data_IF_329749126349
#
_entry.id   IF_329749126349
#
_cell.length_a   1.000
_cell.length_b   1.000
_cell.length_c   1.000
_cell.angle_alpha   90.00
_cell.angle_beta   90.00
_cell.angle_gamma   90.00
#
_symmetry.space_group_name_H-M   'P 1'
#
loop_
_entity.id
_entity.type
_entity.pdbx_description
1 polymer ?
#
# COMPACT_ATOMS: atom_id res chain seq x y z
N UNK A 1 -99.09 -43.96 22.71
CA UNK A 1 -99.93 -44.38 21.75
C UNK A 1 -98.31 -44.21 20.64
N UNK A 2 -98.44 -45.50 19.50
CA UNK A 2 -98.06 -45.78 18.81
C UNK A 2 -96.27 -45.23 18.33
N UNK A 3 -95.36 -46.22 18.81
CA UNK A 3 -94.25 -46.99 17.75
C UNK A 3 -93.76 -46.11 16.80
N UNK A 4 -92.57 -45.58 16.51
CA UNK A 4 -91.44 -46.87 16.33
C UNK A 4 -91.38 -46.61 14.72
N UNK A 5 -89.97 -46.38 14.29
CA UNK A 5 -88.85 -46.67 13.40
C UNK A 5 -87.65 -46.42 13.35
N UNK A 6 -86.83 -47.33 13.77
CA UNK A 6 -85.91 -48.14 13.41
C UNK A 6 -84.52 -47.59 12.54
N UNK A 7 -82.93 -47.77 12.69
CA UNK A 7 -82.51 -48.78 12.10
C UNK A 7 -81.05 -48.70 13.28
N UNK A 8 -80.82 -50.02 12.97
CA UNK A 8 -79.43 -50.32 13.68
C UNK A 8 -78.31 -50.12 12.86
N UNK A 9 -76.87 -50.62 13.44
CA UNK A 9 -76.59 -51.53 13.26
C UNK A 9 -74.75 -51.59 13.84
N UNK A 10 -74.64 -52.90 15.05
CA UNK A 10 -73.48 -54.00 15.29
C UNK A 10 -72.50 -52.86 15.72
N UNK A 11 -72.05 -53.49 16.82
CA UNK A 11 -70.40 -53.68 17.37
C UNK A 11 -70.07 -54.67 16.81
N UNK A 12 -68.39 -54.64 16.54
CA UNK A 12 -67.52 -55.65 16.81
C UNK A 12 -66.25 -54.98 17.53
N UNK A 13 -66.24 -55.91 18.88
CA UNK A 13 -65.23 -55.57 19.62
C UNK A 13 -63.85 -56.46 19.32
N UNK A 14 -62.67 -56.13 19.11
CA UNK A 14 -61.66 -56.97 19.08
C UNK A 14 -60.36 -56.32 19.81
N UNK A 15 -59.74 -57.12 20.23
CA UNK A 15 -58.68 -56.73 20.96
C UNK A 15 -57.62 -56.14 21.22
N UNK A 16 -56.77 -55.19 21.73
CA UNK A 16 -55.44 -54.57 22.00
C UNK A 16 -54.16 -55.90 21.69
N UNK A 17 -53.22 -56.09 20.91
CA UNK A 17 -52.23 -57.01 21.10
C UNK A 17 -51.25 -55.85 21.61
N UNK A 18 -49.84 -56.55 22.34
CA UNK A 18 -49.16 -55.79 23.13
C UNK A 18 -48.29 -56.36 22.22
N UNK A 19 -47.55 -55.56 21.14
CA UNK A 19 -46.12 -55.51 20.95
C UNK A 19 -45.24 -55.39 21.35
N UNK A 20 -44.52 -56.26 21.23
CA UNK A 20 -43.29 -55.87 22.04
C UNK A 20 -41.76 -55.13 21.18
N UNK A 21 -41.57 -53.80 21.62
CA UNK A 21 -40.36 -53.05 20.88
C UNK A 21 -39.26 -54.13 20.73
N UNK A 22 -38.89 -54.59 19.92
CA UNK A 22 -37.23 -55.33 19.82
C UNK A 22 -36.16 -54.29 19.30
N UNK A 23 -35.24 -53.97 19.83
CA UNK A 23 -34.23 -53.47 19.36
C UNK A 23 -33.86 -52.31 19.45
N UNK A 24 -33.48 -51.91 20.82
CA UNK A 24 -32.78 -50.38 20.95
C UNK A 24 -31.59 -50.47 20.38
N UNK A 25 -31.42 -50.17 19.54
CA UNK A 25 -29.67 -50.28 18.67
C UNK A 25 -29.05 -48.94 19.66
N UNK A 26 -27.98 -48.55 20.37
CA UNK A 26 -27.92 -47.99 20.88
C UNK A 26 -27.35 -46.70 20.07
N UNK A 27 -26.88 -45.29 19.87
CA UNK A 27 -26.62 -44.79 18.97
C UNK A 27 -25.20 -44.74 18.65
N UNK A 28 -24.65 -45.88 17.63
CA UNK A 28 -23.29 -45.64 17.14
C UNK A 28 -22.71 -43.92 17.46
N UNK A 29 -21.63 -44.15 18.45
CA UNK A 29 -20.66 -42.67 18.80
C UNK A 29 -20.27 -42.46 17.15
N UNK A 30 -20.89 -41.46 16.70
CA UNK A 30 -19.85 -40.30 15.48
C UNK A 30 -18.31 -40.21 16.51
N UNK A 31 -17.79 -40.84 15.18
CA UNK A 31 -16.29 -40.25 16.06
C UNK A 31 -16.03 -38.75 16.01
N UNK A 32 -16.02 -38.03 16.70
CA UNK A 32 -15.66 -36.93 17.06
C UNK A 32 -14.78 -36.43 16.40
N UNK A 33 -15.28 -35.13 14.90
CA UNK A 33 -14.06 -34.83 13.88
C UNK A 33 -13.12 -34.59 14.40
N UNK A 34 -11.83 -35.27 14.31
CA UNK A 34 -10.57 -35.15 14.01
C UNK A 34 -10.97 -33.65 14.68
N UNK A 35 -10.10 -33.09 15.30
CA UNK A 35 -9.86 -31.70 15.24
C UNK A 35 -8.98 -31.35 14.16
N UNK A 36 -9.29 -29.82 13.67
CA UNK A 36 -8.42 -29.67 12.32
C UNK A 36 -6.77 -29.03 12.80
N UNK A 37 -6.06 -29.02 11.74
CA UNK A 37 -4.61 -28.44 12.23
C UNK A 37 -4.27 -27.17 12.89
N UNK A 38 -3.98 -27.38 13.83
CA UNK A 38 -3.90 -25.38 14.72
C UNK A 38 -2.34 -25.52 14.69
N UNK A 39 -1.91 -24.00 14.39
CA UNK A 39 -1.02 -23.61 14.51
C UNK A 39 -0.43 -23.03 15.99
N UNK A 40 0.38 -23.37 16.73
CA UNK A 40 0.92 -22.64 18.18
C UNK A 40 1.63 -21.62 17.90
N UNK A 41 2.44 -21.52 17.34
CA UNK A 41 3.15 -20.28 16.89
C UNK A 41 3.80 -20.16 15.46
N UNK A 42 4.18 -18.88 14.91
CA UNK A 42 5.14 -18.98 13.66
C UNK A 42 5.90 -17.57 14.42
N UNK A 43 7.42 -17.84 14.31
CA UNK A 43 7.76 -16.13 14.66
C UNK A 43 9.19 -16.35 14.29
N UNK A 44 9.98 -14.98 14.13
CA UNK A 44 11.22 -15.30 13.80
C UNK A 44 12.12 -15.04 15.12
N UNK A 45 13.99 -15.29 14.92
CA UNK A 45 14.69 -15.14 16.03
C UNK A 45 14.70 -13.76 16.21
N UNK A 46 14.51 -12.56 15.23
CA UNK A 46 14.44 -11.13 15.74
C UNK A 46 13.27 -10.77 15.29
N UNK A 47 12.66 -9.33 15.89
CA UNK A 47 11.82 -8.92 15.70
C UNK A 47 12.43 -7.62 14.39
N UNK A 48 13.54 -7.50 14.07
CA UNK A 48 14.02 -6.32 13.46
C UNK A 48 15.04 -7.01 13.10
N UNK A 49 15.27 -7.01 11.21
CA UNK A 49 16.99 -7.32 10.51
C UNK A 49 17.04 -5.95 9.54
N UNK A 50 18.23 -5.92 9.26
CA UNK A 50 19.34 -5.92 8.06
C UNK A 50 19.19 -6.32 7.02
N UNK A 51 18.95 -5.60 5.59
CA UNK A 51 19.06 -6.16 4.43
C UNK A 51 20.68 -6.80 4.49
N UNK A 52 19.81 -8.04 4.04
CA UNK A 52 21.41 -9.02 3.38
C UNK A 52 21.56 -9.79 4.88
N UNK A 53 21.09 -10.02 6.10
CA UNK A 53 20.78 -10.28 7.09
C UNK A 53 20.16 -11.99 7.34
N UNK A 54 21.01 -13.09 7.68
CA UNK A 54 19.77 -14.20 7.47
C UNK A 54 19.42 -14.38 8.96
N UNK A 55 18.17 -14.68 9.01
CA UNK A 55 16.81 -14.95 9.77
C UNK A 55 16.65 -16.50 10.35
N UNK A 56 16.18 -16.80 11.43
CA UNK A 56 15.35 -18.30 11.78
C UNK A 56 14.03 -18.04 11.88
N UNK A 57 13.74 -18.49 11.33
CA UNK A 57 11.93 -18.63 11.34
C UNK A 57 11.39 -20.08 12.00
N UNK A 58 10.67 -20.27 12.76
CA UNK A 58 10.48 -21.57 13.97
C UNK A 58 8.77 -21.61 14.04
N UNK A 59 8.35 -22.69 13.93
CA UNK A 59 6.90 -23.08 13.96
C UNK A 59 6.45 -23.76 14.71
N UNK A 60 5.32 -24.37 15.56
CA UNK A 60 5.05 -25.11 15.93
C UNK A 60 3.33 -25.22 15.48
N UNK A 61 2.92 -26.82 15.44
CA UNK A 61 1.44 -27.02 14.79
C UNK A 61 1.47 -28.87 15.05
N UNK A 62 -0.22 -28.70 15.38
CA UNK A 62 -0.90 -30.16 15.54
C UNK A 62 -1.75 -30.27 14.75
N UNK A 63 -2.23 -31.53 14.23
CA UNK A 63 -3.37 -32.02 13.70
C UNK A 63 -3.08 -31.89 11.88
N UNK A 64 -1.50 -31.22 11.95
CA UNK A 64 -1.56 -31.11 10.02
C UNK A 64 -0.50 -32.23 10.10
N UNK A 65 -0.81 -32.56 8.45
CA UNK A 65 0.43 -33.68 8.30
C UNK A 65 1.50 -32.94 6.62
N UNK A 66 0.97 -31.50 6.44
CA UNK A 66 1.78 -31.37 5.64
C UNK A 66 1.77 -29.65 5.67
N UNK A 67 3.06 -28.63 5.62
CA UNK A 67 2.97 -27.19 5.77
C UNK A 67 4.16 -26.98 4.88
N UNK A 68 3.30 -25.47 4.21
CA UNK A 68 4.22 -25.20 3.39
C UNK A 68 4.29 -23.12 3.49
N UNK A 69 5.50 -23.62 3.96
CA UNK A 69 5.84 -21.42 4.29
C UNK A 69 5.69 -20.94 2.84
N UNK A 70 5.33 -19.42 2.73
CA UNK A 70 5.59 -18.85 2.08
C UNK A 70 6.14 -17.51 1.86
N UNK A 71 7.61 -16.82 1.51
CA UNK A 71 7.71 -15.78 1.66
C UNK A 71 6.74 -14.79 0.91
N UNK A 72 5.74 -13.94 1.17
CA UNK A 72 4.96 -12.71 1.10
C UNK A 72 5.70 -11.31 0.46
N UNK A 73 5.64 -11.98 -0.93
CA UNK A 73 6.25 -10.57 -2.16
C UNK A 73 5.36 -9.26 -1.15
N UNK A 74 6.26 -7.88 -1.46
CA UNK A 74 5.56 -6.56 -1.19
C UNK A 74 4.37 -6.36 -1.73
N UNK A 75 3.70 -6.88 -3.04
CA UNK A 75 2.64 -7.16 -3.39
C UNK A 75 1.37 -7.38 -2.69
N UNK A 76 1.54 -8.61 -1.75
CA UNK A 76 1.06 -9.02 -0.54
C UNK A 76 -0.11 -10.12 -0.97
N UNK A 77 0.18 -10.65 -2.68
CA UNK A 77 0.02 -12.24 -3.19
C UNK A 77 0.58 -12.94 -2.87
N UNK A 78 -0.07 -14.25 -2.62
CA UNK A 78 0.53 -15.42 -2.24
C UNK A 78 1.26 -15.67 -3.24
N UNK A 79 2.69 -15.88 -3.43
CA UNK A 79 3.32 -16.72 -4.65
C UNK A 79 2.64 -18.12 -5.05
N UNK A 80 2.56 -18.68 -5.98
CA UNK A 80 2.51 -19.64 -6.92
C UNK A 80 3.44 -20.75 -6.07
N UNK A 81 4.45 -21.06 -5.47
CA UNK A 81 5.35 -21.47 -4.93
C UNK A 81 5.53 -21.18 -3.78
N UNK A 82 5.61 -22.14 -2.34
CA UNK A 82 6.14 -22.22 -1.14
C UNK A 82 7.21 -22.57 -1.12
N UNK A 83 7.92 -22.63 0.55
CA UNK A 83 9.02 -24.05 0.89
C UNK A 83 8.08 -24.77 1.35
N UNK A 84 8.12 -26.11 1.28
CA UNK A 84 7.53 -27.40 1.51
C UNK A 84 8.56 -27.51 3.04
N UNK A 85 8.13 -27.63 4.26
CA UNK A 85 8.87 -27.45 5.30
C UNK A 85 7.93 -28.32 6.54
N UNK A 86 8.38 -29.02 7.46
CA UNK A 86 7.96 -29.86 8.56
C UNK A 86 6.47 -29.06 9.33
N UNK A 87 5.57 -30.01 9.31
CA UNK A 87 4.58 -29.67 10.49
C UNK A 87 5.12 -28.85 11.98
N UNK A 88 6.29 -28.61 12.47
CA UNK A 88 7.02 -28.61 13.08
C UNK A 88 8.76 -28.40 13.16
N UNK A 89 8.96 -27.37 13.40
CA UNK A 89 10.78 -27.06 12.48
C UNK A 89 10.85 -25.80 12.41
N UNK A 90 11.45 -25.54 11.68
CA UNK A 90 12.79 -23.99 11.77
C UNK A 90 12.98 -23.94 10.44
N UNK A 91 13.43 -22.59 9.56
CA UNK A 91 13.58 -22.37 8.11
C UNK A 91 14.48 -20.97 8.43
N UNK A 92 15.19 -21.45 7.78
CA UNK A 92 16.89 -20.38 7.78
C UNK A 92 16.56 -19.32 6.40
N UNK A 93 15.87 -18.42 6.51
CA UNK A 93 15.76 -17.17 5.19
C UNK A 93 17.13 -15.67 4.96
N UNK A 94 17.68 -15.98 4.02
CA UNK A 94 17.96 -14.44 3.96
C UNK A 94 17.52 -13.48 3.24
N UNK A 95 17.64 -12.02 4.07
CA UNK A 95 17.07 -11.15 3.55
C UNK A 95 17.31 -10.89 2.26
N UNK A 96 16.72 -10.25 1.58
CA UNK A 96 17.49 -9.77 0.20
C UNK A 96 18.32 -8.55 0.64
N UNK A 97 19.25 -8.24 0.02
CA UNK A 97 20.15 -7.10 0.03
C UNK A 97 19.36 -5.43 -0.49
N UNK A 98 18.87 -5.94 -1.62
CA UNK A 98 17.71 -4.62 -1.52
C UNK A 98 16.32 -4.28 -0.74
N UNK A 99 15.87 -5.18 -0.03
CA UNK A 99 14.65 -5.44 0.77
C UNK A 99 14.85 -4.71 1.12
N UNK A 100 13.46 -3.69 1.50
CA UNK A 100 13.23 -2.49 2.36
C UNK A 100 11.64 -2.48 3.22
N UNK A 101 11.85 -1.95 4.26
CA UNK A 101 10.14 -1.87 5.40
C UNK A 101 9.77 -3.09 5.97
N UNK A 102 9.63 -4.24 4.93
CA UNK A 102 9.46 -5.58 5.55
C UNK A 102 9.79 -6.67 5.09
N UNK A 103 9.53 -7.95 5.78
CA UNK A 103 10.03 -9.23 5.13
C UNK A 103 8.40 -10.13 5.85
N UNK A 104 7.54 -10.32 4.74
CA UNK A 104 6.42 -11.14 5.34
C UNK A 104 6.71 -12.49 4.66
N UNK A 105 5.69 -13.42 5.59
CA UNK A 105 5.60 -14.84 5.64
C UNK A 105 4.27 -15.21 6.33
N UNK A 106 3.95 -16.47 5.36
CA UNK A 106 2.84 -16.97 5.92
C UNK A 106 2.96 -18.68 5.65
N UNK A 107 2.41 -18.97 6.70
CA UNK A 107 2.76 -20.46 6.96
C UNK A 107 1.20 -20.91 6.67
N UNK A 108 1.25 -22.08 5.99
CA UNK A 108 -0.11 -22.97 5.91
C UNK A 108 0.42 -24.06 6.61
N UNK A 109 -0.76 -24.51 7.07
CA UNK A 109 -0.66 -26.00 7.93
C UNK A 109 -2.04 -26.74 7.23
N UNK A 110 -1.66 -27.98 6.88
CA UNK A 110 -3.09 -29.02 5.96
C UNK A 110 -2.75 -30.29 6.72
N UNK A 111 -4.53 -30.70 6.62
CA UNK A 111 -4.77 -32.22 7.63
C UNK A 111 -4.81 -33.25 6.20
N UNK A 112 -4.63 -34.17 6.04
CA UNK A 112 -5.46 -35.31 5.60
C UNK A 112 -6.32 -35.05 4.63
N UNK A 113 -7.42 -34.17 5.15
CA UNK A 113 -9.12 -34.03 4.88
C UNK A 113 -8.35 -33.41 3.75
N UNK A 114 -7.63 -31.75 3.66
CA UNK A 114 -7.54 -31.24 3.11
C UNK A 114 -7.80 -29.59 3.95
N UNK A 115 -8.02 -30.07 4.99
CA UNK A 115 -8.62 -28.71 5.93
C UNK A 115 -7.07 -28.15 6.31
N UNK A 116 -7.08 -26.87 6.21
CA UNK A 116 -5.75 -25.80 6.56
C UNK A 116 -6.05 -25.06 7.94
N UNK A 117 -4.91 -24.34 8.14
CA UNK A 117 -5.03 -22.84 8.84
C UNK A 117 -4.16 -22.58 8.75
N UNK A 118 -3.69 -20.94 8.87
CA UNK A 118 -2.69 -20.23 8.20
C UNK A 118 -2.24 -19.45 9.97
N UNK A 119 -1.37 -19.01 9.58
CA UNK A 119 -0.38 -18.08 10.16
C UNK A 119 0.74 -16.80 9.66
N UNK A 120 0.52 -15.63 10.09
CA UNK A 120 1.26 -14.69 9.06
C UNK A 120 2.33 -14.29 10.26
N UNK A 121 3.59 -13.92 9.76
CA UNK A 121 4.56 -13.33 10.36
C UNK A 121 5.55 -12.21 9.68
N UNK A 122 5.86 -10.71 10.18
CA UNK A 122 5.98 -10.02 9.39
C UNK A 122 7.38 -9.70 10.56
N UNK A 123 8.43 -9.52 9.53
CA UNK A 123 10.10 -8.75 10.37
C UNK A 123 10.54 -7.46 9.64
N UNK A 124 10.65 -6.44 10.87
CA UNK A 124 10.75 -5.10 10.39
C UNK A 124 12.28 -5.20 9.56
N UNK A 125 11.92 -4.93 8.11
CA UNK A 125 13.74 -4.82 7.87
C UNK A 125 13.96 -3.04 7.81
N UNK A 126 15.57 -3.15 8.47
CA UNK A 126 16.02 -1.95 8.73
C UNK A 126 16.22 -0.90 7.37
N UNK A 127 15.67 0.53 7.80
CA UNK A 127 16.33 1.22 6.36
C UNK A 127 17.83 1.87 6.57
N UNK A 128 18.12 1.48 5.33
CA UNK A 128 19.56 1.47 5.49
C UNK A 128 19.83 3.12 4.73
N UNK A 129 19.23 4.23 4.58
CA UNK A 129 19.42 5.42 3.66
C UNK A 129 17.95 6.45 4.81
N UNK A 130 18.86 6.99 5.67
CA UNK A 130 17.64 8.18 6.36
C UNK A 130 16.89 9.24 5.65
N UNK A 131 16.22 9.73 5.93
CA UNK A 131 15.42 10.81 5.42
C UNK A 131 16.24 11.91 6.03
N UNK A 132 16.22 12.86 4.63
CA UNK A 132 16.64 13.95 4.83
C UNK A 132 16.07 15.47 5.50
N UNK A 133 15.21 15.37 6.34
CA UNK A 133 14.00 15.99 6.98
C UNK A 133 13.73 15.23 8.09
N UNK A 134 13.35 15.93 9.27
CA UNK A 134 12.59 15.10 10.60
C UNK A 134 11.34 16.07 10.64
N UNK A 135 9.77 15.26 11.34
CA UNK A 135 10.16 13.91 11.25
C UNK A 135 9.95 12.88 10.29
N UNK A 136 10.43 11.77 10.30
CA UNK A 136 10.87 11.17 9.19
C UNK A 136 9.37 10.45 8.89
N UNK A 137 8.38 10.08 7.47
CA UNK A 137 8.02 9.60 7.23
C UNK A 137 7.68 8.12 7.19
N UNK A 138 6.41 7.42 7.33
CA UNK A 138 6.54 5.73 7.03
C UNK A 138 7.63 5.01 5.98
N UNK A 139 8.02 4.17 6.35
CA UNK A 139 8.96 3.44 5.55
C UNK A 139 10.25 4.05 4.92
N UNK A 140 10.69 2.89 4.44
CA UNK A 140 12.21 3.57 3.90
C UNK A 140 12.34 4.47 3.08
N UNK A 141 13.47 5.66 3.10
CA UNK A 141 13.49 6.49 1.88
C UNK A 141 14.74 5.32 0.88
N UNK A 142 14.31 5.92 -0.49
CA UNK A 142 15.12 6.18 -1.51
C UNK A 142 16.35 6.61 -1.32
N UNK A 143 17.58 6.39 -1.90
CA UNK A 143 18.95 7.38 -2.14
C UNK A 143 18.77 8.96 -2.16
N UNK A 144 19.33 9.88 -1.52
CA UNK A 144 19.06 10.78 -1.97
C UNK A 144 19.63 11.74 -3.23
N UNK A 145 18.72 12.25 -3.66
CA UNK A 145 18.97 12.64 -5.15
C UNK A 145 19.50 14.74 -4.59
N UNK A 146 20.82 14.69 -4.88
CA UNK A 146 20.89 16.28 -4.80
C UNK A 146 20.92 17.42 -5.98
N UNK A 147 20.11 18.10 -6.69
CA UNK A 147 20.42 18.83 -7.50
C UNK A 147 19.89 19.69 -7.37
N UNK A 148 20.19 21.21 -9.19
CA UNK A 148 19.69 22.21 -8.82
C UNK A 148 18.04 22.08 -8.93
N UNK A 149 17.48 22.93 -8.51
CA UNK A 149 16.03 23.14 -8.64
C UNK A 149 15.94 24.66 -8.66
N UNK A 150 15.08 25.09 -8.93
CA UNK A 150 14.35 26.54 -8.94
C UNK A 150 12.62 26.43 -8.42
N UNK A 151 12.13 27.28 -7.86
CA UNK A 151 10.89 27.51 -7.25
C UNK A 151 9.89 29.04 -7.47
N UNK A 152 8.98 28.94 -8.06
CA UNK A 152 8.01 29.86 -8.31
C UNK A 152 6.71 30.21 -7.83
N UNK A 153 6.46 31.19 -7.05
CA UNK A 153 4.61 31.04 -6.63
C UNK A 153 4.21 31.84 -7.13
N UNK A 154 2.97 31.19 -7.25
CA UNK A 154 1.63 31.65 -8.57
C UNK A 154 0.37 31.86 -7.58
N UNK A 155 -0.45 32.74 -7.64
CA UNK A 155 -1.80 32.87 -7.35
C UNK A 155 -2.54 31.53 -6.83
N UNK A 156 -2.52 30.48 -6.92
CA UNK A 156 -3.68 29.53 -6.52
C UNK A 156 -2.28 27.93 -6.61
N UNK A 157 -0.96 28.01 -7.14
CA UNK A 157 -0.15 27.03 -6.92
C UNK A 157 1.23 27.85 -6.84
N UNK A 158 2.22 26.69 -7.22
CA UNK A 158 3.47 26.40 -6.82
C UNK A 158 4.09 26.03 -7.90
N UNK A 159 5.32 26.28 -8.31
CA UNK A 159 6.03 25.07 -9.78
C UNK A 159 7.24 25.09 -8.70
N UNK A 160 7.69 23.85 -8.85
CA UNK A 160 9.18 23.58 -8.58
C UNK A 160 9.80 22.79 -9.55
N UNK A 161 11.12 23.71 -10.04
CA UNK A 161 11.55 22.54 -11.66
C UNK A 161 12.60 21.89 -10.48
N UNK A 162 13.09 20.64 -10.94
CA UNK A 162 14.45 19.68 -10.72
C UNK A 162 15.34 19.31 -11.93
N UNK A 163 16.41 19.70 -11.87
CA UNK A 163 17.04 19.53 -12.97
C UNK A 163 17.65 18.22 -13.12
N UNK A 164 17.76 17.38 -12.26
CA UNK A 164 18.22 16.05 -12.31
C UNK A 164 17.20 14.67 -12.19
N UNK A 165 17.54 13.99 -12.81
CA UNK A 165 16.69 13.01 -12.54
C UNK A 165 15.85 12.47 -11.59
N UNK A 166 14.70 12.57 -11.68
CA UNK A 166 13.47 12.64 -10.05
C UNK A 166 12.96 10.94 -10.37
N UNK A 167 13.13 10.02 -9.87
CA UNK A 167 12.36 8.64 -10.29
C UNK A 167 12.45 8.08 -11.43
N UNK A 168 11.24 8.08 -11.98
CA UNK A 168 11.03 7.87 -13.26
C UNK A 168 10.68 9.06 -14.58
N UNK A 169 11.45 9.79 -13.92
CA UNK A 169 10.97 11.31 -15.28
C UNK A 169 12.34 11.83 -15.65
N UNK A 170 11.92 12.25 -16.42
CA UNK A 170 13.37 12.72 -17.15
C UNK A 170 14.41 13.73 -16.38
N UNK A 171 15.44 14.30 -16.82
CA UNK A 171 16.14 15.67 -16.29
C UNK A 171 15.41 16.71 -16.87
N UNK A 172 15.08 17.57 -16.08
CA UNK A 172 14.52 19.31 -16.03
C UNK A 172 13.18 18.97 -16.20
N UNK A 173 12.43 18.39 -14.69
CA UNK A 173 11.20 18.15 -14.37
C UNK A 173 10.32 19.20 -13.46
N UNK A 174 8.96 19.83 -14.03
CA UNK A 174 8.45 20.71 -13.63
C UNK A 174 7.49 20.40 -12.94
N UNK A 175 7.62 20.05 -11.38
CA UNK A 175 5.96 19.62 -10.31
C UNK A 175 5.47 21.17 -9.91
N UNK A 176 4.44 20.80 -10.43
CA UNK A 176 3.06 21.83 -10.61
C UNK A 176 1.93 21.36 -9.26
N UNK A 177 2.29 22.04 -8.61
CA UNK A 177 1.14 22.13 -6.95
C UNK A 177 0.15 23.21 -7.31
N UNK A 178 -1.37 22.27 -7.33
CA UNK A 178 -2.01 23.24 -7.49
C UNK A 178 -3.10 23.40 -6.10
N UNK A 179 -3.63 24.78 -6.06
CA UNK A 179 -4.04 25.17 -4.53
C UNK A 179 -5.23 25.03 -4.66
N UNK A 180 -6.25 24.56 -5.39
CA UNK A 180 -7.69 24.34 -6.04
C UNK A 180 -8.34 22.48 -5.77
N UNK A 181 -9.07 22.73 -5.50
CA UNK A 181 -9.82 21.54 -5.10
C UNK A 181 -10.10 20.62 -6.01
N UNK A 182 -9.56 20.69 -7.41
CA UNK A 182 -9.52 19.83 -8.27
C UNK A 182 -8.64 18.43 -8.67
N UNK A 183 -8.53 18.05 -9.17
CA UNK A 183 -7.82 16.44 -9.54
C UNK A 183 -7.06 16.71 -11.10
N UNK A 184 -6.08 16.40 -11.05
CA UNK A 184 -5.15 16.28 -10.18
C UNK A 184 -4.49 17.26 -9.33
N UNK A 185 -4.19 16.72 -8.00
CA UNK A 185 -3.54 17.82 -7.06
C UNK A 185 -2.15 18.30 -7.59
N UNK A 186 -1.42 17.81 -7.81
CA UNK A 186 -0.31 18.00 -8.73
C UNK A 186 0.46 17.33 -10.03
N UNK A 187 0.96 18.05 -10.96
CA UNK A 187 1.23 16.85 -11.94
C UNK A 187 3.44 17.51 -12.38
N UNK A 188 3.61 17.04 -13.48
CA UNK A 188 4.52 17.16 -14.45
C UNK A 188 5.05 17.44 -15.38
N UNK A 189 5.79 18.32 -15.86
CA UNK A 189 6.36 18.65 -17.23
C UNK A 189 7.73 19.00 -17.23
N UNK A 190 8.08 18.22 -18.27
CA UNK A 190 9.34 17.85 -19.12
C UNK A 190 9.73 19.79 -19.30
N UNK A 191 10.84 19.95 -19.30
CA UNK A 191 11.73 21.03 -19.65
C UNK A 191 11.71 20.92 -21.14
N UNK A 192 11.59 21.90 -22.02
CA UNK A 192 11.60 21.39 -23.46
C UNK A 192 11.98 23.13 -24.46
N UNK A 193 12.40 24.20 -23.12
CA UNK A 193 12.94 25.30 -23.97
C UNK A 193 14.08 25.41 -23.95
N UNK A 194 14.53 26.30 -25.11
CA UNK A 194 16.23 26.03 -25.53
C UNK A 194 16.47 27.30 -25.60
N UNK A 195 17.78 27.67 -25.51
CA UNK A 195 18.49 29.22 -25.10
C UNK A 195 18.24 29.44 -26.46
N UNK A 196 17.45 30.47 -26.28
CA UNK A 196 17.61 31.49 -27.67
C UNK A 196 15.75 31.41 -28.19
N UNK A 197 15.14 30.48 -27.58
CA UNK A 197 13.69 30.71 -27.70
C UNK A 197 12.75 32.03 -26.95
N UNK A 198 11.89 32.08 -27.34
CA UNK A 198 11.15 33.26 -26.97
C UNK A 198 11.25 32.79 -25.31
N UNK A 199 11.59 33.90 -24.55
CA UNK A 199 11.28 33.80 -22.64
C UNK A 199 9.90 34.23 -22.26
N UNK A 200 9.50 34.84 -23.56
CA UNK A 200 8.31 35.43 -23.22
C UNK A 200 7.46 35.41 -24.32
N UNK A 201 5.80 35.59 -23.72
CA UNK A 201 5.25 36.27 -25.00
C UNK A 201 4.97 38.05 -24.79
N UNK A 202 5.18 38.24 -25.56
CA UNK A 202 4.54 39.85 -25.18
C UNK A 202 3.23 40.40 -25.20
N UNK A 203 2.49 39.65 -25.80
CA UNK A 203 0.49 40.15 -25.75
C UNK A 203 0.44 39.53 -24.42
N UNK A 204 1.15 38.73 -23.43
CA UNK A 204 0.47 38.70 -22.46
C UNK A 204 1.04 39.29 -21.19
N UNK A 205 0.33 40.41 -21.14
CA UNK A 205 0.81 41.31 -20.29
C UNK A 205 -0.11 41.35 -18.90
N UNK A 206 0.99 41.22 -17.11
CA UNK A 206 0.74 40.62 -16.77
C UNK A 206 -0.11 42.01 -15.72
N UNK A 207 -1.12 41.77 -14.99
CA UNK A 207 -1.64 42.46 -13.78
C UNK A 207 -0.74 43.42 -12.85
N UNK A 208 -0.63 44.10 -12.52
CA UNK A 208 0.04 44.81 -11.58
C UNK A 208 0.95 44.49 -10.14
N UNK A 209 1.91 44.30 -10.23
CA UNK A 209 2.58 43.24 -9.28
C UNK A 209 2.57 41.46 -9.14
N UNK A 210 2.00 41.40 -10.34
CA UNK A 210 2.11 40.22 -11.01
C UNK A 210 3.11 39.77 -12.45
N UNK A 211 3.66 38.38 -12.43
CA UNK A 211 4.72 38.84 -13.14
C UNK A 211 4.08 36.73 -14.36
N UNK A 212 4.38 37.48 -15.76
CA UNK A 212 4.85 36.34 -16.34
C UNK A 212 5.73 35.56 -16.44
N UNK A 213 5.38 34.08 -16.12
CA UNK A 213 6.63 33.20 -15.63
C UNK A 213 7.30 33.07 -17.31
N UNK A 214 8.88 32.95 -17.25
CA UNK A 214 9.31 32.60 -18.29
C UNK A 214 10.24 31.46 -18.71
N UNK A 215 10.66 31.12 -19.87
CA UNK A 215 11.89 30.21 -19.78
C UNK A 215 10.79 29.02 -19.91
N UNK A 216 11.88 27.99 -19.32
CA UNK A 216 10.72 26.53 -19.97
C UNK A 216 9.45 26.69 -18.96
N UNK A 217 9.35 26.86 -17.98
CA UNK A 217 8.20 27.24 -17.20
C UNK A 217 7.20 27.86 -17.54
N UNK A 218 7.55 28.98 -18.27
CA UNK A 218 7.01 29.95 -19.21
C UNK A 218 6.40 29.10 -20.32
N UNK A 219 6.94 28.78 -21.01
CA UNK A 219 6.75 27.95 -21.98
C UNK A 219 5.59 27.01 -21.75
N UNK A 220 5.73 26.26 -21.20
CA UNK A 220 4.99 25.27 -20.32
C UNK A 220 3.10 25.85 -20.25
N UNK A 221 3.31 27.10 -19.41
CA UNK A 221 2.28 27.80 -18.55
C UNK A 221 1.31 28.58 -19.67
N UNK A 222 2.59 29.03 -21.35
CA UNK A 222 1.74 29.51 -21.82
C UNK A 222 1.00 28.58 -23.44
N UNK A 223 1.32 27.19 -22.98
CA UNK A 223 1.06 26.60 -24.24
C UNK A 223 0.01 25.48 -23.22
N UNK A 224 -0.54 25.32 -22.26
CA UNK A 224 -1.34 24.79 -21.38
C UNK A 224 -2.31 25.43 -20.40
N UNK A 225 -3.20 26.23 -21.47
CA UNK A 225 -4.16 26.53 -21.08
C UNK A 225 -4.93 26.14 -19.52
N UNK A 226 -5.08 24.57 -19.76
CA UNK A 226 -5.84 24.17 -18.07
C UNK A 226 -4.48 24.62 -17.15
N UNK A 227 -3.70 24.30 -17.45
CA UNK A 227 -2.66 24.32 -16.12
C UNK A 227 -2.72 26.21 -15.69
N UNK A 228 -2.40 27.05 -16.94
CA UNK A 228 -2.12 28.28 -16.52
C UNK A 228 -3.94 28.92 -15.80
N UNK A 229 -4.86 28.17 -16.29
CA UNK A 229 -6.17 28.93 -15.49
C UNK A 229 -6.78 28.64 -14.39
N UNK A 230 -5.70 27.25 -13.76
CA UNK A 230 -5.22 26.52 -12.49
C UNK A 230 -4.65 27.67 -11.47
N UNK A 231 -3.50 28.03 -12.34
CA UNK A 231 -2.61 28.57 -11.39
C UNK A 231 -2.83 30.01 -11.06
N UNK A 232 -2.86 30.56 -12.28
CA UNK A 232 -2.86 32.23 -12.45
C UNK A 232 -1.50 32.73 -13.06
N UNK A 233 -1.58 33.61 -12.26
CA UNK A 233 -0.50 34.27 -12.79
C UNK A 233 1.06 34.41 -11.67
N UNK A 234 2.24 34.60 -11.91
CA UNK A 234 3.29 34.63 -11.12
C UNK A 234 2.91 35.48 -9.86
N UNK A 235 3.29 35.30 -8.69
CA UNK A 235 3.48 36.14 -7.76
C UNK A 235 4.41 36.90 -7.42
N UNK A 236 5.78 36.47 -7.22
CA UNK A 236 7.13 36.26 -7.51
C UNK A 236 8.16 36.10 -9.06
N UNK A 237 9.22 36.00 -8.88
CA UNK A 237 10.22 35.50 -9.73
C UNK A 237 10.45 34.41 -9.51
N UNK A 238 11.00 33.22 -10.30
CA UNK A 238 11.51 32.37 -10.17
C UNK A 238 13.00 32.11 -9.26
N UNK A 239 13.37 31.35 -8.00
CA UNK A 239 14.62 31.26 -7.53
C UNK A 239 15.24 29.93 -7.41
N UNK A 240 16.26 30.24 -8.11
CA UNK A 240 17.28 28.85 -8.02
C UNK A 240 17.77 28.80 -6.76
N UNK A 241 17.91 27.20 -6.35
CA UNK A 241 18.28 27.08 -5.23
C UNK A 241 19.21 25.39 -5.12
N UNK A 242 19.85 24.54 -4.42
CA UNK A 242 19.81 23.37 -4.56
C UNK A 242 18.65 22.66 -3.41
N UNK A 243 17.66 21.49 -4.31
CA UNK A 243 17.04 20.70 -3.36
C UNK A 243 18.09 19.51 -3.12
N UNK A 244 17.09 18.69 -2.44
CA UNK A 244 17.18 17.16 -1.73
C UNK A 244 15.93 16.15 -2.30
N UNK A 245 15.90 15.45 -3.15
CA UNK A 245 14.55 14.59 -3.79
C UNK A 245 14.52 13.44 -2.40
N UNK A 246 13.64 12.89 -2.20
CA UNK A 246 13.39 11.27 -2.04
C UNK A 246 12.02 10.98 -1.63
N UNK A 247 12.16 9.70 -1.79
CA UNK A 247 11.01 8.82 -1.78
C UNK A 247 10.62 7.69 -1.32
N UNK A 248 9.25 7.41 -0.60
CA UNK A 248 9.02 6.16 -0.20
C UNK A 248 10.13 4.79 -1.35
N UNK A 249 9.89 4.11 -0.41
CA UNK A 249 9.97 2.62 -1.61
C UNK A 249 9.34 1.07 -1.16
N UNK A 250 7.96 1.97 -0.86
CA UNK A 250 7.03 0.83 -1.21
C UNK A 250 6.22 -0.12 -2.62
N UNK A 251 5.91 -0.86 -2.48
CA UNK A 251 5.76 -1.50 -3.72
C UNK A 251 4.96 -1.00 -5.03
N UNK A 252 4.17 -0.01 -4.49
CA UNK A 252 2.97 0.72 -4.62
C UNK A 252 2.72 2.13 -3.90
N UNK A 253 2.07 3.13 -4.85
CA UNK A 253 1.48 4.26 -4.24
C UNK A 253 3.06 4.98 -3.21
N UNK A 254 3.62 5.30 -4.31
CA UNK A 254 5.14 5.67 -3.47
C UNK A 254 4.48 7.28 -3.70
N UNK A 255 5.47 8.43 -2.47
CA UNK A 255 5.25 9.08 -2.23
C UNK A 255 6.74 10.08 -2.49
N UNK A 256 6.59 11.38 -3.08
CA UNK A 256 8.09 12.53 -3.07
C UNK A 256 8.08 13.34 -1.93
N UNK A 257 9.18 13.35 -1.93
CA UNK A 257 9.62 14.03 -0.99
C UNK A 257 10.77 15.10 -1.49
N UNK A 258 10.36 16.68 -2.17
CA UNK A 258 11.21 17.61 -2.52
C UNK A 258 11.84 18.53 -1.15
N UNK A 259 12.91 18.74 -0.95
CA UNK A 259 13.02 20.13 -0.03
C UNK A 259 12.97 21.48 -0.89
N UNK A 260 12.04 22.30 0.11
CA UNK A 260 11.36 23.39 -0.81
C UNK A 260 12.54 24.57 -0.70
N UNK A 261 12.29 25.83 -1.50
CA UNK A 261 13.41 27.15 -1.01
C UNK A 261 13.55 27.28 0.27
N UNK A 262 12.88 27.49 1.23
CA UNK A 262 12.43 27.63 2.45
C UNK A 262 13.56 26.81 3.62
N UNK A 263 13.54 25.85 2.84
CA UNK A 263 14.25 24.83 3.49
C UNK A 263 13.25 23.48 4.34
N UNK A 264 11.94 23.64 3.89
CA UNK A 264 11.09 22.81 4.21
C UNK A 264 11.04 21.89 3.34
N UNK A 265 10.04 20.94 3.18
CA UNK A 265 9.48 19.99 2.83
C UNK A 265 8.18 20.14 1.96
N UNK A 266 8.38 20.02 0.39
CA UNK A 266 7.29 19.28 -0.37
C UNK A 266 6.87 18.06 -0.30
N UNK A 267 5.79 17.54 0.45
CA UNK A 267 5.09 15.78 0.31
C UNK A 267 4.52 16.11 -0.90
N UNK A 268 4.84 15.15 -1.77
CA UNK A 268 3.82 15.27 -3.08
C UNK A 268 3.22 13.45 -2.79
N UNK A 269 1.75 13.54 -2.65
CA UNK A 269 1.32 12.04 -2.49
C UNK A 269 1.21 11.43 -3.45
N UNK A 270 1.34 9.98 -3.10
CA UNK A 270 0.95 9.14 -4.75
C UNK A 270 -0.24 9.29 -5.60
N UNK A 271 -0.11 8.89 -7.10
CA UNK A 271 -0.83 8.99 -7.76
C UNK A 271 -1.76 10.90 -7.82
N UNK A 272 -0.98 11.07 -7.82
CA UNK A 272 -1.23 13.00 -7.58
C UNK A 272 -2.64 13.60 -6.89
N UNK A 273 -2.44 12.75 -5.66
CA UNK A 273 -3.95 12.94 -5.24
C UNK A 273 -3.73 13.77 -3.89
N UNK A 274 -2.55 14.34 -3.43
CA UNK A 274 -2.88 15.27 -2.77
C UNK A 274 -1.01 15.69 -2.84
N UNK A 275 -0.83 16.85 -2.39
CA UNK A 275 0.46 17.94 -1.81
C UNK A 275 -0.08 18.33 -0.61
N UNK A 276 1.17 18.87 -0.13
CA UNK A 276 1.61 19.36 1.41
C UNK A 276 2.78 19.92 1.72
N UNK A 277 2.83 21.09 2.07
CA UNK A 277 4.15 21.70 2.79
C UNK A 277 4.59 21.00 4.40
N UNK A 278 5.62 19.89 4.66
CA UNK A 278 6.09 19.49 6.02
C UNK A 278 6.86 20.43 6.43
N UNK A 279 6.75 21.31 7.48
CA UNK A 279 7.16 22.60 8.41
C UNK A 279 8.65 21.43 9.40
N UNK A 280 9.65 21.96 8.70
CA UNK A 280 10.69 20.65 9.38
C UNK A 280 11.80 21.94 10.48
N UNK A 281 11.25 21.47 11.80
CA UNK A 281 12.11 22.23 12.77
C UNK A 281 13.56 22.26 12.83
N UNK A 282 14.28 23.37 12.63
CA UNK A 282 15.71 23.64 12.46
C UNK A 282 16.07 23.70 13.81
N UNK A 283 16.68 22.25 13.87
CA UNK A 283 17.29 21.91 15.00
C UNK A 283 18.76 23.16 15.41
#
# INVERSE_FOLDING_TARGET
>A
MRRMYTQRVALLVTGLLLAACAGCVAPRSEPTPAAGPVIRYLRANVEQANPGDTIVLAWESTGGTKAILYPIPPSGQLPQSGWEVDTTGTYTHKIGSAERNWSDFSLFVLDESGRYTSANLRVKVCCPTPWFFSPAPDGCASDPIVSDAAEQHFEHGIVVWVKDKVWIWEKGTFFVLYDDDKSPKWETFSDKWQEGEAERDPALIPPPGLYQPVRGWGLVWRNQPQVRARLGWAVDQEKGFSTIGQMTTWFKYNSIYLRALDGNVWHLGPERSKWEKILVVQR
#
